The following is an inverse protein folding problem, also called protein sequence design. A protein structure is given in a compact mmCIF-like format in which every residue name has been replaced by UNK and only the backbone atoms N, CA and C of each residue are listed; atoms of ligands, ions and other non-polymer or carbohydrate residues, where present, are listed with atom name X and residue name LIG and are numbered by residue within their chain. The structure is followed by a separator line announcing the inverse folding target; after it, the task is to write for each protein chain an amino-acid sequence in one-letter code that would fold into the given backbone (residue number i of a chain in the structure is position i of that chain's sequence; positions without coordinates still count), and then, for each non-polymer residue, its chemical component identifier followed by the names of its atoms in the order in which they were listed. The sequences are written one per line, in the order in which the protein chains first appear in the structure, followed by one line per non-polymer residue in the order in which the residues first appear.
data_IF_216808185509
#
_entry.id   IF_216808185509
#
_cell.length_a   1.000
_cell.length_b   1.000
_cell.length_c   1.000
_cell.angle_alpha   90.00
_cell.angle_beta   90.00
_cell.angle_gamma   90.00
#
_symmetry.space_group_name_H-M   'P 1'
#
loop_
_entity.id
_entity.type
_entity.pdbx_description
1 polymer ?
#
# COMPACT_ATOMS: atom_id res chain seq x y z
N UNK A 1 0.14 6.52 -23.45
CA UNK A 1 -0.65 6.19 -22.73
C UNK A 1 -0.01 5.40 -21.56
N UNK A 2 -0.09 5.71 -20.27
CA UNK A 2 0.49 5.09 -19.01
C UNK A 2 -0.43 3.77 -18.47
N UNK A 3 0.01 2.85 -18.50
CA UNK A 3 0.03 1.42 -17.68
C UNK A 3 -0.43 1.76 -16.26
N UNK A 4 -1.36 0.86 -15.90
CA UNK A 4 -1.84 1.33 -14.30
C UNK A 4 -2.88 0.04 -13.97
N UNK A 5 -2.48 -0.59 -13.09
CA UNK A 5 -2.64 -1.51 -12.32
C UNK A 5 -3.95 -1.02 -10.98
N UNK A 6 -4.98 -1.76 -11.17
CA UNK A 6 -5.85 -1.03 -9.99
C UNK A 6 -6.48 -2.30 -9.68
N UNK A 7 -6.62 -2.76 -7.87
CA UNK A 7 -7.14 -4.10 -7.11
C UNK A 7 -8.54 -3.09 -5.87
N UNK A 8 -9.32 -3.75 -6.12
CA UNK A 8 -10.56 -3.07 -5.46
C UNK A 8 -10.07 -4.05 -4.27
N UNK A 9 -10.17 -3.25 -3.24
CA UNK A 9 -10.55 -3.49 -1.85
C UNK A 9 -11.96 -3.70 -1.05
N UNK A 10 -12.84 -4.41 -0.95
CA UNK A 10 -14.23 -4.29 -0.66
C UNK A 10 -14.45 -3.26 0.88
N UNK A 11 -13.56 -3.41 1.58
CA UNK A 11 -13.69 -2.85 2.92
C UNK A 11 -11.93 -2.58 3.34
N UNK A 12 -11.85 -2.08 4.57
CA UNK A 12 -10.27 -1.75 5.23
C UNK A 12 -10.36 -3.18 6.32
N UNK A 13 -10.37 -3.91 5.92
CA UNK A 13 -10.45 -5.51 6.66
C UNK A 13 -8.72 -5.73 6.33
N UNK A 14 -8.03 -5.92 7.30
CA UNK A 14 -6.52 -5.94 7.14
C UNK A 14 -6.47 -7.24 6.56
N UNK A 15 -7.04 -8.62 6.50
CA UNK A 15 -6.94 -9.47 5.80
C UNK A 15 -7.53 -9.18 4.08
N UNK A 16 -8.87 -8.59 3.96
CA UNK A 16 -8.81 -7.96 2.20
C UNK A 16 -7.87 -7.38 1.68
N UNK A 17 -7.40 -5.75 2.86
CA UNK A 17 -6.74 -5.18 2.09
C UNK A 17 -4.92 -5.73 1.76
N UNK A 18 -5.06 -6.69 2.79
CA UNK A 18 -3.55 -7.49 2.38
C UNK A 18 -3.61 -8.10 1.11
N UNK A 19 -4.69 -8.71 0.83
CA UNK A 19 -4.92 -9.72 -0.23
C UNK A 19 -4.93 -8.97 -1.31
N UNK A 20 -5.73 -7.93 -1.37
CA UNK A 20 -5.36 -7.26 -2.63
C UNK A 20 -4.33 -5.64 -2.85
N UNK A 21 -3.49 -5.85 -1.77
CA UNK A 21 -2.39 -5.43 -2.11
C UNK A 21 -1.75 -6.06 -2.58
N UNK A 22 -1.35 -7.40 -2.61
CA UNK A 22 -0.81 -8.85 -2.60
C UNK A 22 -0.96 -9.06 -4.19
N UNK A 23 -2.43 -9.09 -4.63
CA UNK A 23 -2.89 -9.08 -5.99
C UNK A 23 -2.11 -7.93 -6.59
N UNK A 24 -2.33 -6.72 -6.51
CA UNK A 24 -1.93 -5.35 -6.76
C UNK A 24 -0.31 -5.42 -7.53
N UNK A 25 0.58 -6.18 -6.48
CA UNK A 25 1.80 -6.27 -6.78
C UNK A 25 2.07 -7.51 -7.74
N UNK A 26 1.44 -8.23 -7.41
CA UNK A 26 1.56 -9.43 -9.09
C UNK A 26 1.65 -9.02 -10.21
N UNK A 27 0.63 -7.88 -10.84
CA UNK A 27 0.67 -7.34 -12.13
C UNK A 27 1.89 -6.98 -12.40
N UNK A 28 3.02 -6.14 -11.43
CA UNK A 28 4.08 -5.71 -11.54
C UNK A 28 5.17 -6.93 -11.72
N UNK A 29 4.79 -8.45 -11.20
CA UNK A 29 5.54 -9.11 -11.40
C UNK A 29 5.96 -9.71 -10.20
N UNK A 30 5.41 -9.00 -8.76
CA UNK A 30 5.51 -10.08 -7.52
C UNK A 30 6.36 -8.70 -6.37
N UNK A 31 6.39 -8.88 -5.33
CA UNK A 31 7.47 -7.91 -4.22
C UNK A 31 9.12 -8.64 -4.67
N UNK A 32 9.18 -9.91 -4.90
CA UNK A 32 10.62 -10.25 -5.04
C UNK A 32 11.41 -10.23 -6.44
N UNK A 33 10.49 -9.21 -7.65
CA UNK A 33 11.20 -8.67 -8.79
C UNK A 33 11.83 -7.55 -7.88
N UNK A 34 11.12 -6.62 -6.63
CA UNK A 34 12.03 -5.32 -6.04
C UNK A 34 12.78 -5.47 -4.75
N UNK A 35 12.91 -6.72 -4.02
CA UNK A 35 12.81 -7.09 -2.90
C UNK A 35 14.14 -8.05 -2.84
N UNK A 36 15.13 -8.56 -2.67
CA UNK A 36 15.91 -9.98 -2.24
C UNK A 36 15.77 -10.11 -0.47
N UNK A 37 16.09 -11.52 -0.83
CA UNK A 37 16.28 -11.74 0.94
C UNK A 37 18.15 -11.39 1.65
N UNK A 38 18.12 -10.77 2.67
CA UNK A 38 19.15 -9.62 2.76
C UNK A 38 18.91 -8.19 2.62
N UNK A 39 18.33 -8.09 1.99
CA UNK A 39 17.90 -6.24 1.38
C UNK A 39 17.84 -5.70 2.90
N UNK A 40 18.42 -4.38 3.17
CA UNK A 40 17.96 -3.45 3.89
C UNK A 40 17.04 -2.49 2.63
N UNK A 41 16.08 -2.70 3.06
CA UNK A 41 15.37 -1.48 2.56
C UNK A 41 14.56 -0.83 3.84
N UNK A 42 14.80 0.77 3.48
CA UNK A 42 13.84 1.64 3.95
C UNK A 42 12.00 1.32 4.09
N UNK A 43 11.92 0.98 5.08
CA UNK A 43 10.30 1.46 4.62
C UNK A 43 9.89 2.77 5.08
N UNK A 44 9.54 3.93 4.82
CA UNK A 44 9.23 4.78 4.73
C UNK A 44 7.61 5.08 4.91
N UNK A 45 7.23 4.79 6.52
CA UNK A 45 6.07 5.10 6.70
C UNK A 45 5.89 6.62 6.84
N UNK A 46 5.26 7.37 5.93
CA UNK A 46 4.23 8.54 5.82
C UNK A 46 3.80 8.86 7.32
N UNK A 47 5.02 9.39 8.16
CA UNK A 47 4.86 10.06 9.58
C UNK A 47 3.09 10.59 9.14
N UNK A 48 2.27 10.64 9.91
CA UNK A 48 1.02 11.67 10.02
C UNK A 48 1.43 12.49 11.45
N UNK A 49 1.28 13.93 11.36
CA UNK A 49 0.84 14.43 12.20
C UNK A 49 -0.61 14.37 13.26
N UNK A 50 -0.23 14.98 14.62
CA UNK A 50 -1.48 14.66 15.31
C UNK A 50 -2.01 15.58 15.26
N UNK A 51 -3.01 16.38 14.24
CA UNK A 51 -3.74 16.99 14.10
C UNK A 51 -5.18 17.24 14.03
N UNK A 52 -5.95 17.98 13.93
CA UNK A 52 -6.97 18.25 13.90
C UNK A 52 -7.89 17.31 12.83
N UNK A 53 -9.24 16.61 13.11
CA UNK A 53 -9.45 15.79 11.83
C UNK A 53 -10.09 16.47 10.61
N UNK A 54 -10.12 17.95 10.39
CA UNK A 54 -10.74 18.43 9.92
C UNK A 54 -9.80 18.49 8.90
N UNK A 55 -8.42 18.70 8.86
CA UNK A 55 -7.23 19.03 7.95
C UNK A 55 -6.80 17.50 7.36
N UNK A 56 -7.76 16.83 7.71
CA UNK A 56 -7.90 15.26 7.06
C UNK A 56 -6.48 14.70 6.41
N UNK A 57 -4.83 15.01 7.66
CA UNK A 57 -4.25 14.01 7.64
C UNK A 57 -4.14 12.77 7.38
N UNK A 58 -5.34 12.60 8.22
CA UNK A 58 -5.20 10.35 8.01
C UNK A 58 -6.15 10.66 6.76
N UNK A 59 -6.46 9.36 6.62
CA UNK A 59 -7.47 8.78 5.89
C UNK A 59 -8.77 8.52 6.23
N UNK A 60 -9.82 9.14 5.93
CA UNK A 60 -10.88 9.35 6.87
C UNK A 60 -11.22 7.51 6.59
N UNK A 61 -12.34 7.05 7.39
CA UNK A 61 -13.22 6.94 6.52
C UNK A 61 -14.44 7.64 5.19
#
# INVERSE_FOLDING_TARGET
MTKVAVVKADSYDPQIVGQAVTDLLAHFGGLDKFINQGDRVLLKPNMLEGVDKGLSVTTHP
#
